data_IF_389215599105
#
_entry.id   IF_389215599105
#
_cell.length_a   1.000
_cell.length_b   1.000
_cell.length_c   1.000
_cell.angle_alpha   90.00
_cell.angle_beta   90.00
_cell.angle_gamma   90.00
#
_symmetry.space_group_name_H-M   'P 1'
#
loop_
_entity.id
_entity.type
_entity.pdbx_description
1 polymer ?
#
# COMPACT_ATOMS: atom_id res chain seq x y z
N UNK A 1 3.59 23.20 -27.77
CA UNK A 1 4.89 22.35 -28.00
C UNK A 1 6.20 23.00 -26.65
N UNK A 2 5.79 22.28 -26.09
CA UNK A 2 6.60 22.11 -24.87
C UNK A 2 7.89 21.46 -24.87
N UNK A 3 8.94 21.72 -24.12
CA UNK A 3 10.19 21.52 -24.36
C UNK A 3 10.92 20.18 -23.77
N UNK A 4 11.65 19.30 -24.55
CA UNK A 4 12.20 17.82 -24.02
C UNK A 4 13.19 18.14 -23.73
N UNK A 5 13.54 19.29 -23.12
CA UNK A 5 15.00 19.81 -22.22
C UNK A 5 14.59 19.93 -20.81
N UNK A 6 13.12 19.84 -20.49
CA UNK A 6 12.21 20.07 -19.19
C UNK A 6 11.85 18.72 -18.71
N UNK A 7 11.66 17.43 -19.75
CA UNK A 7 11.72 16.11 -19.48
C UNK A 7 12.97 15.15 -18.77
N UNK A 8 14.26 15.78 -19.40
CA UNK A 8 15.22 15.35 -19.01
C UNK A 8 15.86 15.67 -17.73
N UNK A 9 15.28 17.11 -17.27
CA UNK A 9 15.44 17.36 -15.84
C UNK A 9 14.74 16.95 -15.06
N UNK A 10 13.84 16.36 -15.06
CA UNK A 10 12.41 15.50 -14.22
C UNK A 10 13.12 14.09 -14.16
N UNK A 11 13.25 13.72 -15.46
CA UNK A 11 14.25 12.24 -15.23
C UNK A 11 15.41 12.02 -14.33
N UNK A 12 16.33 13.43 -14.34
CA UNK A 12 17.20 12.60 -13.89
C UNK A 12 17.39 12.95 -12.41
N UNK A 13 16.32 13.88 -11.63
CA UNK A 13 15.80 14.04 -10.26
C UNK A 13 15.07 12.74 -9.88
N UNK A 14 15.11 11.78 -10.56
CA UNK A 14 13.58 10.70 -9.91
C UNK A 14 14.91 8.94 -10.08
N UNK A 15 15.98 9.53 -10.72
CA UNK A 15 17.04 7.93 -11.23
C UNK A 15 17.91 7.53 -9.74
N UNK A 16 17.90 8.89 -8.59
CA UNK A 16 18.79 8.57 -7.52
C UNK A 16 18.42 8.42 -6.24
N UNK A 17 17.71 7.32 -6.16
CA UNK A 17 16.54 7.31 -4.55
C UNK A 17 15.61 6.07 -4.28
N UNK A 18 16.71 4.88 -4.65
CA UNK A 18 16.12 3.38 -3.63
C UNK A 18 14.03 3.22 -4.41
N UNK A 19 14.56 2.36 -5.36
CA UNK A 19 13.42 1.30 -5.87
C UNK A 19 12.05 1.33 -6.49
N UNK A 20 12.19 2.35 -7.77
CA UNK A 20 11.37 2.12 -8.76
C UNK A 20 10.70 0.62 -8.39
N UNK A 21 9.40 0.81 -7.81
CA UNK A 21 8.83 -0.74 -7.62
C UNK A 21 8.38 -1.21 -8.79
N UNK A 22 8.92 -2.28 -9.24
CA UNK A 22 8.74 -2.28 -10.18
C UNK A 22 6.89 -3.12 -9.70
N UNK A 23 6.19 -2.84 -10.81
CA UNK A 23 4.80 -3.08 -10.39
C UNK A 23 4.53 -4.32 -9.79
N UNK A 24 4.19 -5.29 -8.48
CA UNK A 24 4.38 -6.11 -7.90
C UNK A 24 3.62 -6.88 -9.18
N UNK A 25 4.39 -7.76 -9.70
CA UNK A 25 3.30 -8.94 -10.44
C UNK A 25 2.60 -9.75 -9.40
N UNK A 26 1.06 -10.14 -9.64
CA UNK A 26 0.74 -10.49 -8.70
C UNK A 26 2.05 -11.94 -8.31
N UNK A 27 2.09 -12.20 -7.13
CA UNK A 27 2.71 -13.42 -6.89
C UNK A 27 4.20 -13.36 -6.47
N UNK A 28 4.92 -12.01 -6.75
CA UNK A 28 6.22 -12.19 -6.59
C UNK A 28 6.37 -12.20 -4.82
N UNK A 29 6.98 -13.25 -4.47
CA UNK A 29 7.31 -13.60 -3.21
C UNK A 29 8.22 -12.13 -2.16
N UNK A 30 7.31 -11.84 -1.26
CA UNK A 30 7.99 -10.48 -0.33
C UNK A 30 9.13 -11.41 0.20
N UNK A 31 10.07 -10.39 0.13
CA UNK A 31 11.14 -10.90 1.50
C UNK A 31 10.46 -10.79 2.96
N UNK A 32 11.02 -11.25 3.89
CA UNK A 32 10.69 -12.10 5.38
C UNK A 32 9.88 -11.01 6.13
N UNK A 33 8.71 -10.96 6.30
CA UNK A 33 7.82 -10.02 6.40
C UNK A 33 8.41 -9.38 7.84
N UNK A 34 7.97 -8.09 8.23
CA UNK A 34 8.72 -7.48 9.67
C UNK A 34 8.03 -8.05 10.44
N UNK A 35 8.79 -8.45 12.08
CA UNK A 35 7.68 -8.58 13.20
C UNK A 35 6.17 -8.21 13.08
N UNK A 36 5.53 -9.18 12.97
CA UNK A 36 3.85 -8.98 12.90
C UNK A 36 3.42 -8.24 14.42
N UNK A 37 2.71 -7.87 14.50
CA UNK A 37 1.77 -7.29 15.14
C UNK A 37 0.40 -8.21 15.27
N UNK A 38 -0.08 -8.67 16.21
CA UNK A 38 -1.07 -9.48 16.06
C UNK A 38 -2.26 -8.79 15.69
N UNK A 39 -2.79 -9.06 14.05
CA UNK A 39 -4.12 -8.33 14.27
C UNK A 39 -5.11 -7.86 14.89
N UNK A 40 -6.21 -6.88 14.69
CA UNK A 40 -7.31 -6.82 15.61
C UNK A 40 -8.75 -7.42 14.83
N UNK A 41 -9.57 -7.51 15.55
CA UNK A 41 -11.09 -7.56 14.95
C UNK A 41 -11.03 -5.99 14.55
N UNK A 42 -11.96 -6.03 12.87
CA UNK A 42 -11.87 -4.79 11.89
C UNK A 42 -14.06 -4.26 12.37
N UNK A 43 -13.85 -3.31 12.01
CA UNK A 43 -15.51 -3.47 11.59
C UNK A 43 -15.89 -3.63 9.92
N UNK A 44 -17.19 -4.26 9.53
CA UNK A 44 -17.44 -5.05 8.19
C UNK A 44 -18.39 -3.77 7.21
N UNK A 45 -17.89 -2.37 7.97
CA UNK A 45 -18.25 -1.48 7.06
C UNK A 45 -17.52 0.23 7.15
N UNK A 46 -17.13 0.46 6.58
CA UNK A 46 -17.64 0.93 4.86
C UNK A 46 -16.12 -0.64 4.49
N UNK A 47 -16.79 -0.90 2.99
CA UNK A 47 -15.97 -1.96 2.21
C UNK A 47 -14.02 -1.00 1.95
N UNK A 48 -13.35 -1.97 2.00
CA UNK A 48 -11.86 -1.38 1.59
C UNK A 48 -11.22 -1.36 2.17
N UNK A 49 -9.80 -0.52 2.49
CA UNK A 49 -8.96 -0.33 3.05
C UNK A 49 -9.22 1.09 3.91
N UNK A 50 -9.10 1.17 5.07
CA UNK A 50 -9.48 2.91 6.09
C UNK A 50 -8.84 2.89 6.84
N UNK A 51 -8.49 4.05 7.70
CA UNK A 51 -7.70 4.44 8.24
C UNK A 51 -8.33 4.76 9.40
N UNK A 52 -8.27 4.31 10.81
CA UNK A 52 -9.07 4.28 11.93
C UNK A 52 -7.97 4.17 13.38
N UNK A 53 -8.62 5.23 14.13
CA UNK A 53 -8.14 5.12 15.72
C UNK A 53 -8.93 4.10 16.21
N UNK A 54 -8.29 2.90 16.95
CA UNK A 54 -9.09 2.25 17.86
C UNK A 54 -9.17 2.69 19.33
N UNK A 55 -10.38 1.76 19.67
CA UNK A 55 -11.09 2.02 21.34
C UNK A 55 -9.64 2.24 22.26
N UNK A 56 -8.66 1.63 21.76
CA UNK A 56 -7.39 1.40 22.81
C UNK A 56 -6.75 2.81 22.38
N UNK A 57 -6.98 3.72 21.27
CA UNK A 57 -6.45 5.00 20.87
C UNK A 57 -5.18 4.35 19.57
N UNK A 58 -5.15 3.23 19.37
CA UNK A 58 -4.42 2.90 18.38
C UNK A 58 -4.25 3.47 17.08
N UNK A 59 -3.67 3.81 16.06
CA UNK A 59 -4.24 4.33 14.98
C UNK A 59 -3.67 2.82 13.78
N UNK A 60 -4.63 2.64 12.83
CA UNK A 60 -4.59 1.41 11.93
C UNK A 60 -5.27 1.35 10.74
N UNK A 61 -5.21 0.41 10.42
CA UNK A 61 -5.90 0.20 8.70
C UNK A 61 -7.02 -0.88 8.98
N UNK A 62 -8.19 -0.88 8.63
CA UNK A 62 -9.42 -1.48 9.02
C UNK A 62 -9.43 -1.85 7.43
N UNK A 63 -9.87 -3.16 6.93
CA UNK A 63 -10.09 -4.04 6.12
C UNK A 63 -11.07 -4.73 6.10
N UNK A 64 -11.79 -4.14 5.09
CA UNK A 64 -13.63 -5.02 4.62
C UNK A 64 -13.49 -5.11 3.54
N UNK A 65 -13.73 -6.33 3.05
CA UNK A 65 -14.61 -7.22 1.95
C UNK A 65 -15.45 -7.83 1.72
N UNK A 66 -16.22 -7.89 0.47
CA UNK A 66 -16.98 -9.18 0.25
C UNK A 66 -16.55 -10.20 -0.49
N UNK A 67 -16.86 -11.28 0.09
CA UNK A 67 -16.53 -12.37 -0.29
C UNK A 67 -17.54 -13.41 -0.29
N UNK A 68 -18.69 -13.33 -1.34
CA UNK A 68 -19.57 -14.38 -1.66
C UNK A 68 -18.88 -15.43 -2.08
N UNK A 69 -19.12 -16.79 -1.38
CA UNK A 69 -18.84 -18.10 -1.96
C UNK A 69 -16.80 -18.21 -1.35
N UNK A 70 -16.79 -17.33 -0.16
CA UNK A 70 -15.58 -17.85 0.87
C UNK A 70 -15.78 -18.38 1.75
N UNK A 71 -16.06 -20.01 1.70
CA UNK A 71 -15.99 -21.21 2.59
C UNK A 71 -14.99 -21.82 2.36
#
# INVERSE_FOLDING_TARGET
MSSAAEQEAVAGHQATGNGRQAAAVNGARRAAPPPTVAARPGAPTPLGARFRVGPDGVAGTNFALWAGGAE
#
